data_IF_005285774476
#
_entry.id   IF_005285774476
#
_cell.length_a   1.000
_cell.length_b   1.000
_cell.length_c   1.000
_cell.angle_alpha   90.00
_cell.angle_beta   90.00
_cell.angle_gamma   90.00
#
_symmetry.space_group_name_H-M   'P 1'
#
loop_
_entity.id
_entity.type
_entity.pdbx_description
1 polymer ?
#
# COMPACT_ATOMS: atom_id res chain seq x y z
N UNK A 1 -4.04 7.27 14.94
CA UNK A 1 -4.91 8.23 14.96
C UNK A 1 -6.03 6.95 14.08
N UNK A 2 -6.00 6.85 13.29
CA UNK A 2 -6.61 5.99 11.78
C UNK A 2 -7.16 4.99 12.48
N UNK A 3 -6.00 3.78 13.48
CA UNK A 3 -6.53 2.87 14.34
C UNK A 3 -8.14 2.86 14.81
N UNK A 4 -7.41 4.00 15.90
CA UNK A 4 -8.66 4.39 16.83
C UNK A 4 -10.23 4.68 16.21
N UNK A 5 -10.21 4.94 15.02
CA UNK A 5 -11.69 5.27 14.20
C UNK A 5 -11.75 4.05 13.74
N UNK A 6 -10.76 3.17 13.37
CA UNK A 6 -11.69 2.16 12.91
C UNK A 6 -11.94 0.94 14.45
N UNK A 7 -11.75 1.25 15.20
CA UNK A 7 -12.51 0.48 16.43
C UNK A 7 -13.61 1.54 16.52
N UNK A 8 -13.75 2.79 16.76
CA UNK A 8 -15.03 3.94 17.15
C UNK A 8 -16.24 2.94 15.93
N UNK A 9 -15.88 3.05 14.29
CA UNK A 9 -16.84 2.49 13.60
C UNK A 9 -16.76 0.92 13.89
N UNK A 10 -16.26 0.13 14.17
CA UNK A 10 -16.67 -1.39 14.58
C UNK A 10 -17.96 -1.36 15.97
N UNK A 11 -17.76 -0.48 16.00
CA UNK A 11 -18.37 -0.59 18.31
C UNK A 11 -19.79 0.25 17.73
N UNK A 12 -19.66 1.23 16.84
CA UNK A 12 -20.56 2.59 16.82
C UNK A 12 -21.94 1.53 15.65
N UNK A 13 -21.29 1.16 14.76
CA UNK A 13 -22.07 0.18 13.83
C UNK A 13 -21.84 -1.10 13.78
N UNK A 14 -22.11 -1.68 15.33
CA UNK A 14 -21.59 -2.98 16.00
C UNK A 14 -21.89 -4.00 14.39
N UNK A 15 -20.33 -4.04 13.58
CA UNK A 15 -19.89 -4.48 12.42
C UNK A 15 -19.24 -5.98 13.51
N UNK A 16 -19.86 -6.91 12.78
CA UNK A 16 -19.43 -8.23 13.15
C UNK A 16 -18.18 -8.85 12.62
N UNK A 17 -16.98 -8.73 12.81
CA UNK A 17 -15.47 -8.95 12.39
C UNK A 17 -14.82 -9.65 13.77
N UNK A 18 -14.38 -11.02 12.74
CA UNK A 18 -13.23 -11.55 13.23
C UNK A 18 -12.12 -10.88 14.21
N UNK A 19 -11.84 -10.92 15.41
CA UNK A 19 -11.20 -10.11 16.00
C UNK A 19 -9.10 -10.84 15.49
N UNK A 20 -9.36 -10.96 14.85
CA UNK A 20 -7.80 -11.43 14.07
C UNK A 20 -8.24 -10.66 12.86
N UNK A 21 -8.85 -11.27 12.00
CA UNK A 21 -9.02 -9.71 10.93
C UNK A 21 -8.84 -8.35 11.36
N UNK A 22 -9.70 -8.02 12.15
CA UNK A 22 -9.87 -6.73 12.96
C UNK A 22 -8.06 -6.41 13.51
N UNK A 23 -7.46 -7.07 13.60
CA UNK A 23 -5.97 -7.02 14.10
C UNK A 23 -5.19 -6.87 12.94
N UNK A 24 -5.34 -7.68 11.77
CA UNK A 24 -4.49 -7.82 10.77
C UNK A 24 -4.87 -6.35 9.96
N UNK A 25 -5.52 -6.19 9.97
CA UNK A 25 -6.43 -4.69 9.09
C UNK A 25 -5.39 -3.38 10.02
N UNK A 26 -5.49 -3.11 11.06
CA UNK A 26 -4.69 -2.32 11.95
C UNK A 26 -3.56 -2.30 11.57
N UNK A 27 -2.65 -3.39 11.93
CA UNK A 27 -1.20 -3.78 11.52
C UNK A 27 -0.96 -3.04 9.96
N UNK A 28 -2.27 -3.56 8.80
CA UNK A 28 -1.70 -3.05 7.76
C UNK A 28 -1.87 -1.77 7.70
N UNK A 29 -2.51 -0.77 8.31
CA UNK A 29 -3.01 0.35 8.79
C UNK A 29 -1.95 1.48 9.16
N UNK A 30 -0.94 0.76 9.50
CA UNK A 30 0.16 1.24 10.85
C UNK A 30 1.51 0.60 10.41
N UNK A 31 1.71 -0.08 9.19
CA UNK A 31 2.67 -0.52 8.67
C UNK A 31 3.74 -0.01 8.26
N UNK A 32 3.87 1.07 8.08
CA UNK A 32 4.63 2.31 7.49
C UNK A 32 5.10 2.90 8.62
N UNK A 33 4.53 2.96 10.06
CA UNK A 33 5.21 3.27 11.01
C UNK A 33 6.43 2.41 11.85
N UNK A 34 7.21 3.60 11.94
CA UNK A 34 8.88 2.86 12.87
C UNK A 34 8.33 1.78 13.51
N UNK A 35 7.19 1.58 14.42
CA UNK A 35 6.79 0.85 15.10
C UNK A 35 6.51 -0.79 14.78
N UNK A 36 6.22 -0.60 13.55
CA UNK A 36 5.90 -2.33 12.84
C UNK A 36 7.08 -2.38 12.75
N UNK A 37 8.56 -2.06 12.54
CA UNK A 37 9.81 -2.67 12.08
C UNK A 37 9.80 -4.13 12.23
N UNK A 38 9.89 -4.16 13.74
CA UNK A 38 10.29 -5.41 14.45
C UNK A 38 9.42 -6.91 14.83
N UNK A 39 8.36 -6.97 13.70
CA UNK A 39 7.27 -7.71 14.30
C UNK A 39 6.47 -8.22 13.06
N UNK A 40 7.27 -9.49 12.41
CA UNK A 40 6.65 -10.60 11.59
C UNK A 40 7.07 -11.15 10.21
N UNK A 41 8.38 -11.91 10.87
CA UNK A 41 8.49 -12.75 9.32
C UNK A 41 7.51 -13.29 9.02
N UNK A 42 5.97 -13.25 8.62
CA UNK A 42 4.84 -13.76 7.98
C UNK A 42 4.80 -13.84 6.73
N UNK A 43 4.94 -15.12 6.26
CA UNK A 43 4.64 -15.14 4.60
C UNK A 43 3.14 -13.84 4.47
N UNK A 44 3.24 -13.67 3.38
CA UNK A 44 2.69 -12.60 2.34
C UNK A 44 2.91 -11.08 2.58
N UNK A 45 3.98 -10.92 3.20
CA UNK A 45 4.36 -9.67 3.40
C UNK A 45 3.92 -8.65 2.85
N UNK A 46 3.90 -8.76 1.44
CA UNK A 46 3.10 -7.86 -0.09
C UNK A 46 2.14 -7.34 0.45
N UNK A 47 1.41 -7.85 1.33
CA UNK A 47 -0.29 -7.34 1.59
C UNK A 47 0.09 -6.07 2.67
N UNK A 48 0.95 -6.06 2.85
CA UNK A 48 1.34 -4.37 3.52
C UNK A 48 1.65 -3.67 3.11
N UNK A 49 2.61 -4.09 1.80
CA UNK A 49 2.97 -3.44 0.99
C UNK A 49 2.08 -2.31 0.29
N UNK A 50 0.86 -3.36 -0.20
CA UNK A 50 -0.14 -2.69 -0.63
C UNK A 50 -0.93 -1.40 -0.24
N UNK A 51 -0.98 -1.24 1.53
CA UNK A 51 -1.54 -0.29 1.97
C UNK A 51 -0.80 0.61 2.45
N UNK A 52 0.28 0.29 3.11
CA UNK A 52 1.23 1.11 3.75
C UNK A 52 2.67 1.25 3.45
N UNK A 53 3.13 0.79 2.56
CA UNK A 53 4.42 0.58 2.01
C UNK A 53 5.86 1.13 2.79
N UNK A 54 6.22 1.23 3.79
CA UNK A 54 6.89 1.86 4.50
C UNK A 54 8.56 1.47 4.02
N UNK A 55 8.58 0.75 2.95
CA UNK A 55 10.07 0.59 2.50
C UNK A 55 9.94 1.65 1.36
N UNK A 56 9.55 1.97 0.27
CA UNK A 56 9.38 2.19 -0.67
C UNK A 56 9.02 3.82 -0.66
N UNK A 57 7.24 3.71 0.40
CA UNK A 57 6.65 5.25 0.33
C UNK A 57 5.28 4.70 -0.60
N UNK A 58 5.34 3.46 -1.75
CA UNK A 58 4.59 3.40 -2.63
C UNK A 58 3.45 2.48 -2.27
N UNK A 59 2.50 2.65 -2.09
CA UNK A 59 0.86 1.90 -1.90
C UNK A 59 0.06 2.43 -2.65
N UNK A 60 -1.32 1.90 -2.54
CA UNK A 60 -2.34 2.24 -3.23
C UNK A 60 -3.13 3.41 -2.88
N UNK A 61 -2.81 3.79 -1.70
CA UNK A 61 -3.55 5.73 -1.35
C UNK A 61 -2.50 6.62 -2.37
N UNK A 62 -1.09 6.23 -2.24
CA UNK A 62 -0.43 7.38 -3.01
C UNK A 62 -0.30 7.19 -4.90
N UNK A 63 -0.35 6.05 -5.22
CA UNK A 63 -1.22 6.16 -6.57
C UNK A 63 -2.33 6.40 -6.79
N UNK A 64 -3.33 5.97 -6.04
CA UNK A 64 -4.61 6.31 -6.69
C UNK A 64 -4.83 8.42 -6.22
N UNK A 65 -4.23 9.00 -5.12
CA UNK A 65 -4.08 10.29 -5.24
C UNK A 65 -3.50 10.55 -6.54
N UNK A 66 -1.72 10.24 -6.99
CA UNK A 66 -1.68 10.67 -7.84
C UNK A 66 -2.02 10.59 -9.74
N UNK A 67 -3.63 9.63 -9.34
CA UNK A 67 -3.74 9.36 -10.37
C UNK A 67 -5.31 10.66 -10.54
N UNK A 68 -5.42 10.70 -9.25
CA UNK A 68 -6.80 11.99 -9.14
C UNK A 68 -6.15 13.72 -9.88
N UNK A 69 -5.00 13.23 -9.28
CA UNK A 69 -4.62 15.01 -10.13
C UNK A 69 -4.31 14.78 -11.55
N UNK A 70 -3.97 13.85 -11.90
CA UNK A 70 -3.66 13.44 -14.02
C UNK A 70 -4.45 13.15 -14.73
N UNK A 71 -5.73 12.91 -14.07
CA UNK A 71 -7.14 12.75 -15.01
C UNK A 71 -7.03 12.05 -15.70
N UNK A 72 -5.99 10.52 -15.76
CA UNK A 72 -6.11 9.79 -16.83
C UNK A 72 -6.62 8.39 -16.29
N UNK A 73 -7.10 7.70 -17.15
CA UNK A 73 -7.88 6.39 -16.62
C UNK A 73 -6.57 5.48 -16.13
N UNK A 74 -7.36 5.22 -14.99
CA UNK A 74 -6.90 4.01 -13.83
C UNK A 74 -6.26 2.95 -14.47
N UNK A 75 -6.81 2.61 -15.76
CA UNK A 75 -6.46 1.02 -15.98
C UNK A 75 -5.23 0.94 -16.58
N UNK A 76 -4.46 1.73 -16.82
CA UNK A 76 -2.74 1.51 -16.96
C UNK A 76 -2.24 1.39 -16.11
N UNK A 77 -2.46 1.79 -14.99
CA UNK A 77 -1.26 1.38 -13.86
C UNK A 77 -1.80 0.12 -13.02
N UNK A 78 -3.15 -0.46 -13.03
CA UNK A 78 -3.12 -1.63 -12.28
C UNK A 78 -2.69 -3.02 -13.19
N UNK A 79 -2.06 -2.16 -15.23
CA UNK A 79 -2.12 -3.34 -15.42
C UNK A 79 -0.22 -3.60 -14.95
N UNK A 80 0.16 -2.55 -14.56
CA UNK A 80 1.76 -2.26 -14.30
C UNK A 80 2.15 -3.18 -12.75
N UNK A 81 1.44 -3.68 -12.05
CA UNK A 81 1.58 -4.15 -10.70
C UNK A 81 1.59 -5.40 -10.52
N UNK A 82 2.80 -5.95 -9.94
CA UNK A 82 3.20 -7.26 -9.95
C UNK A 82 3.24 -7.78 -8.53
N UNK A 83 3.72 -9.11 -8.11
CA UNK A 83 4.12 -9.36 -7.20
C UNK A 83 4.97 -10.34 -7.35
N UNK A 84 6.14 -9.84 -6.61
CA UNK A 84 7.51 -10.90 -6.95
C UNK A 84 7.89 -11.05 -5.78
N UNK A 85 8.28 -12.87 -5.46
CA UNK A 85 8.12 -13.79 -4.54
C UNK A 85 7.40 -13.23 -3.29
N UNK A 86 8.00 -12.16 -2.27
CA UNK A 86 6.78 -11.50 -1.24
C UNK A 86 7.14 -9.82 -1.43
N UNK A 87 6.80 -9.08 -2.88
CA UNK A 87 6.86 -7.63 -2.77
C UNK A 87 5.92 -7.65 -3.54
N UNK A 88 5.40 -6.26 -3.69
CA UNK A 88 4.65 -5.54 -4.05
C UNK A 88 5.62 -4.67 -4.97
N UNK A 89 5.37 -4.87 -6.85
CA UNK A 89 6.53 -4.12 -7.22
C UNK A 89 5.24 -3.21 -8.64
N UNK A 90 6.10 -2.16 -8.65
CA UNK A 90 5.15 -1.10 -10.11
C UNK A 90 6.47 -1.62 -11.08
N UNK A 91 6.01 -2.21 -12.37
CA UNK A 91 6.61 -2.91 -13.45
C UNK A 91 6.72 -1.27 -14.37
N UNK A 92 7.20 -0.56 -14.98
CA UNK A 92 7.44 0.66 -15.58
C UNK A 92 6.95 0.13 -17.01
N UNK A 93 5.88 0.52 -17.78
CA UNK A 93 6.05 0.63 -19.47
C UNK A 93 6.71 2.02 -19.86
N UNK A 94 7.84 1.97 -19.93
CA UNK A 94 7.90 3.26 -20.85
C UNK A 94 7.43 4.06 -21.97
N UNK A 95 7.03 5.22 -21.54
CA UNK A 95 7.10 6.69 -22.05
C UNK A 95 6.75 7.60 -21.49
N UNK A 96 7.47 8.52 -21.07
CA UNK A 96 7.03 9.88 -20.39
C UNK A 96 6.46 10.28 -19.51
N UNK A 97 6.42 9.45 -18.25
CA UNK A 97 6.01 10.38 -16.97
C UNK A 97 7.17 11.05 -16.39
N UNK A 98 7.85 11.86 -17.13
CA UNK A 98 8.81 13.37 -16.47
C UNK A 98 8.34 13.43 -15.63
N UNK A 99 8.88 13.66 -14.16
CA UNK A 99 9.25 14.63 -13.30
C UNK A 99 7.93 15.48 -12.45
N UNK A 100 7.45 14.35 -11.66
CA UNK A 100 6.98 15.06 -10.56
C UNK A 100 6.29 14.48 -9.34
N UNK A 101 7.56 14.85 -8.23
CA UNK A 101 7.05 14.07 -7.32
C UNK A 101 7.37 12.75 -6.31
N UNK A 102 8.00 11.58 -7.20
CA UNK A 102 8.50 10.79 -6.29
C UNK A 102 9.90 10.35 -6.42
N UNK A 103 9.94 10.22 -5.38
CA UNK A 103 11.28 10.12 -5.00
C UNK A 103 12.25 8.84 -6.25
N UNK A 104 13.15 9.37 -6.93
CA UNK A 104 14.16 8.41 -7.63
C UNK A 104 14.52 6.87 -7.71
N UNK A 105 14.34 6.32 -6.65
CA UNK A 105 15.19 5.29 -6.26
C UNK A 105 14.74 3.85 -6.28
N UNK A 106 13.43 3.69 -7.10
CA UNK A 106 12.57 2.41 -6.75
C UNK A 106 12.15 2.24 -8.60
N UNK A 107 13.15 1.97 -9.47
CA UNK A 107 13.23 1.33 -10.82
C UNK A 107 13.46 -0.40 -10.36
N UNK A 108 12.17 -0.78 -10.26
CA UNK A 108 12.51 -2.32 -10.50
C UNK A 108 13.28 -2.85 -12.15
N UNK A 109 14.47 -2.85 -11.86
CA UNK A 109 15.10 -3.09 -12.99
C UNK A 109 14.83 -4.99 -13.78
N UNK A 110 13.90 -5.89 -12.89
CA UNK A 110 13.41 -6.82 -13.20
C UNK A 110 12.28 -7.09 -13.93
N UNK A 111 11.37 -6.31 -13.86
CA UNK A 111 10.62 -5.76 -15.28
C UNK A 111 10.82 -5.34 -16.68
#
# INVERSE_FOLDING_TARGET
MSVQLVDYIVDEHHIDIDANCLKIVKEMIIASSNIAKEKSAKEKLFLYDIVANGRTGIDVDKLLESMRVMDNEIKNVIIMLKILENYFCVCRVTNDFRTRSYHPEIVCNSC
#
